data_IF_965592439320
#
_entry.id   IF_965592439320
#
_cell.length_a   1.000
_cell.length_b   1.000
_cell.length_c   1.000
_cell.angle_alpha   90.00
_cell.angle_beta   90.00
_cell.angle_gamma   90.00
#
_symmetry.space_group_name_H-M   'P 1'
#
loop_
_entity.id
_entity.type
_entity.pdbx_description
1 polymer ?
#
# COMPACT_ATOMS: atom_id res chain seq x y z
N UNK A 1 -1.99 -31.06 8.31
CA UNK A 1 -2.90 -30.82 9.55
C UNK A 1 -3.05 -29.95 10.19
N UNK A 2 -2.22 -29.34 10.95
CA UNK A 2 -2.56 -27.93 11.69
C UNK A 2 -2.28 -26.77 10.49
N UNK A 3 -1.34 -26.46 9.98
CA UNK A 3 -1.04 -25.24 8.63
C UNK A 3 -2.56 -25.29 7.89
N UNK A 4 -2.97 -26.58 7.64
CA UNK A 4 -4.55 -26.79 6.46
C UNK A 4 -5.59 -26.19 7.61
N UNK A 5 -5.90 -26.31 8.50
CA UNK A 5 -6.39 -25.91 9.51
C UNK A 5 -6.46 -24.45 9.45
N UNK A 6 -5.29 -23.79 9.70
CA UNK A 6 -5.12 -22.53 9.82
C UNK A 6 -5.23 -21.74 8.64
N UNK A 7 -4.62 -22.32 7.39
CA UNK A 7 -5.18 -21.73 6.03
C UNK A 7 -6.63 -21.09 5.84
N UNK A 8 -7.50 -22.76 6.55
CA UNK A 8 -9.24 -22.59 5.84
C UNK A 8 -9.31 -21.08 7.35
N UNK A 9 -8.79 -20.67 7.96
CA UNK A 9 -9.15 -19.73 8.46
C UNK A 9 -8.65 -18.49 7.90
N UNK A 10 -7.81 -18.25 6.78
CA UNK A 10 -7.53 -16.90 5.99
C UNK A 10 -8.20 -17.50 4.97
N UNK A 11 -9.25 -16.96 3.95
CA UNK A 11 -10.09 -17.65 2.86
C UNK A 11 -9.61 -17.03 1.73
N UNK A 12 -8.97 -15.46 2.28
CA UNK A 12 -8.70 -14.70 0.79
C UNK A 12 -7.30 -14.80 0.67
N UNK A 13 -6.13 -15.59 1.68
CA UNK A 13 -5.24 -15.60 1.65
C UNK A 13 -4.75 -16.41 0.05
N UNK A 14 -5.44 -17.28 -0.18
CA UNK A 14 -4.72 -17.80 -1.51
C UNK A 14 -5.23 -16.25 -2.50
N UNK A 15 -5.89 -15.82 -2.94
CA UNK A 15 -6.12 -14.49 -3.99
C UNK A 15 -5.21 -13.67 -3.49
N UNK A 16 -4.98 -13.11 -2.03
CA UNK A 16 -3.56 -12.00 -1.47
C UNK A 16 -2.59 -12.81 -2.42
N UNK A 17 -2.12 -13.98 -2.09
CA UNK A 17 -1.29 -14.48 -2.50
C UNK A 17 -0.53 -14.54 -3.88
N UNK A 18 -1.69 -14.79 -4.98
CA UNK A 18 -1.59 -14.49 -6.72
C UNK A 18 -1.99 -12.84 -6.41
N UNK A 19 -2.57 -11.94 -6.48
CA UNK A 19 -2.37 -10.83 -6.61
C UNK A 19 -1.40 -10.33 -5.95
N UNK A 20 -0.23 -10.59 -5.22
CA UNK A 20 0.95 -10.06 -4.36
C UNK A 20 1.77 -10.40 -5.59
N UNK A 21 1.77 -11.58 -6.41
CA UNK A 21 2.63 -12.25 -7.16
C UNK A 21 3.69 -13.16 -6.41
N UNK A 22 3.01 -13.96 -5.42
CA UNK A 22 4.28 -14.67 -4.59
C UNK A 22 3.46 -16.46 -4.72
N UNK A 23 4.29 -17.05 -5.44
CA UNK A 23 4.49 -18.06 -6.15
C UNK A 23 4.25 -19.13 -5.34
N UNK A 24 4.03 -19.20 -3.85
CA UNK A 24 3.88 -20.41 -2.34
C UNK A 24 2.64 -20.79 -2.20
N UNK A 25 2.60 -21.68 -1.95
CA UNK A 25 1.04 -22.59 -1.67
C UNK A 25 0.59 -21.83 -0.12
N UNK A 26 -0.45 -21.61 0.17
CA UNK A 26 -1.07 -21.05 1.17
C UNK A 26 -0.77 -21.59 2.66
N UNK A 27 -0.62 -23.26 2.53
CA UNK A 27 0.29 -24.03 3.48
C UNK A 27 1.62 -23.40 3.92
N UNK A 28 2.54 -23.34 2.64
CA UNK A 28 3.70 -23.37 2.63
C UNK A 28 4.11 -21.80 3.27
N UNK A 29 3.29 -20.83 2.51
CA UNK A 29 3.41 -19.50 3.54
C UNK A 29 3.34 -19.64 4.89
N UNK A 30 1.70 -19.84 5.41
CA UNK A 30 1.63 -19.82 6.78
C UNK A 30 2.91 -20.29 7.34
N UNK A 31 3.40 -22.19 6.91
CA UNK A 31 4.41 -22.18 7.71
C UNK A 31 6.18 -21.74 7.81
N UNK A 32 6.38 -20.58 6.82
CA UNK A 32 7.39 -19.77 6.82
C UNK A 32 7.20 -18.57 7.41
N UNK A 33 5.81 -18.20 7.49
CA UNK A 33 5.49 -16.66 8.18
C UNK A 33 5.25 -17.65 10.16
N UNK A 34 5.20 -18.72 10.18
CA UNK A 34 6.08 -19.07 11.45
C UNK A 34 6.39 -19.29 12.43
N UNK A 35 7.53 -19.95 11.59
CA UNK A 35 8.95 -19.49 11.34
C UNK A 35 9.62 -18.47 11.47
N UNK A 36 9.72 -17.40 10.87
CA UNK A 36 9.79 -16.37 11.06
C UNK A 36 9.50 -15.44 12.18
N UNK A 37 8.29 -15.95 12.12
CA UNK A 37 7.93 -14.73 13.60
C UNK A 37 8.42 -15.46 14.91
N UNK A 38 8.62 -17.10 14.90
CA UNK A 38 9.24 -17.26 16.02
C UNK A 38 10.82 -17.03 16.50
N UNK A 39 11.36 -16.88 14.97
CA UNK A 39 13.06 -16.54 14.63
C UNK A 39 12.77 -14.57 15.31
N UNK A 40 12.10 -14.18 14.88
CA UNK A 40 12.53 -12.99 15.06
C UNK A 40 11.91 -12.46 16.83
N UNK A 41 10.69 -13.22 17.31
CA UNK A 41 10.35 -13.22 18.68
C UNK A 41 11.12 -13.49 19.57
N UNK A 42 12.23 -14.46 19.02
CA UNK A 42 13.58 -15.09 19.76
C UNK A 42 14.48 -13.46 19.73
N UNK A 43 14.92 -13.45 18.85
CA UNK A 43 15.66 -12.10 18.19
C UNK A 43 15.37 -11.33 19.33
N UNK A 44 14.27 -10.92 19.28
CA UNK A 44 13.77 -9.48 20.43
C UNK A 44 13.91 -9.67 21.41
N UNK A 45 13.54 -11.09 21.62
CA UNK A 45 13.44 -10.88 23.37
C UNK A 45 15.05 -11.40 23.89
N UNK A 46 15.85 -12.39 23.10
CA UNK A 46 17.25 -11.98 23.31
C UNK A 46 18.04 -10.63 23.62
N UNK A 47 17.62 -9.27 22.42
CA UNK A 47 18.09 -8.37 23.03
C UNK A 47 17.47 -7.80 23.67
N UNK A 48 16.41 -8.15 23.96
CA UNK A 48 15.87 -7.41 24.87
C UNK A 48 16.31 -7.43 26.61
N UNK A 49 16.24 -9.46 26.84
CA UNK A 49 17.19 -9.87 27.59
C UNK A 49 18.86 -8.89 28.44
N UNK A 50 19.33 -8.93 26.94
CA UNK A 50 20.53 -8.53 27.10
C UNK A 50 20.60 -6.91 27.67
N UNK A 51 19.98 -6.06 27.21
CA UNK A 51 19.45 -4.63 27.81
C UNK A 51 18.84 -4.81 29.29
N UNK A 52 18.42 -5.45 29.39
CA UNK A 52 17.58 -5.27 30.97
C UNK A 52 18.80 -6.77 31.97
N UNK A 53 19.76 -7.23 31.16
CA UNK A 53 20.89 -7.92 32.44
C UNK A 53 21.44 -7.00 33.01
N UNK A 54 21.82 -5.44 32.06
CA UNK A 54 22.64 -4.98 32.41
C UNK A 54 22.16 -3.89 33.47
N UNK A 55 20.98 -3.37 33.66
CA UNK A 55 19.78 -2.33 34.27
C UNK A 55 19.69 -2.81 35.29
N UNK A 56 18.45 -3.86 35.78
CA UNK A 56 17.68 -4.64 37.05
C UNK A 56 17.30 -6.41 36.54
N UNK A 57 18.52 -7.27 37.02
CA UNK A 57 17.52 -8.66 36.59
C UNK A 57 16.24 -8.80 37.09
N UNK A 58 15.61 -8.26 38.29
CA UNK A 58 14.38 -8.49 38.59
C UNK A 58 13.19 -7.95 37.52
N UNK A 59 13.29 -7.03 36.72
CA UNK A 59 12.51 -7.30 34.94
C UNK A 59 12.89 -8.17 34.29
N UNK A 60 13.44 -8.78 34.24
CA UNK A 60 13.55 -10.11 33.29
C UNK A 60 12.24 -10.96 33.09
N UNK A 61 11.04 -10.96 34.35
CA UNK A 61 10.38 -12.14 34.48
C UNK A 61 8.93 -11.33 33.96
N UNK A 62 9.49 -9.79 33.37
CA UNK A 62 8.35 -9.71 32.06
C UNK A 62 8.39 -10.07 30.72
N UNK A 63 9.76 -10.60 30.30
CA UNK A 63 9.79 -11.02 29.14
C UNK A 63 9.18 -12.58 28.92
N UNK A 64 8.75 -12.54 30.14
CA UNK A 64 7.80 -14.11 30.01
C UNK A 64 6.37 -13.79 29.12
N UNK A 65 5.83 -12.35 29.88
CA UNK A 65 4.78 -12.02 29.18
C UNK A 65 4.98 -11.38 28.00
N UNK A 66 6.10 -10.81 27.69
CA UNK A 66 6.36 -9.71 26.38
C UNK A 66 5.94 -10.73 25.12
N UNK A 67 7.12 -12.13 25.17
CA UNK A 67 7.27 -12.92 24.05
C UNK A 67 5.91 -13.48 23.54
N UNK A 68 4.69 -13.95 24.13
CA UNK A 68 3.84 -14.01 23.27
C UNK A 68 3.40 -12.75 22.50
N UNK A 69 3.04 -11.43 23.17
CA UNK A 69 2.41 -10.27 22.37
C UNK A 69 3.58 -10.19 21.01
N UNK A 70 4.89 -9.86 21.41
CA UNK A 70 6.04 -9.67 20.57
C UNK A 70 5.71 -10.79 19.64
N UNK A 71 5.20 -12.08 19.94
CA UNK A 71 5.03 -13.07 18.48
C UNK A 71 4.07 -13.30 18.08
N UNK A 72 3.11 -12.71 18.46
CA UNK A 72 1.30 -12.44 17.75
C UNK A 72 1.61 -11.23 16.85
N UNK A 73 2.24 -10.13 17.23
CA UNK A 73 2.23 -8.95 16.57
C UNK A 73 3.49 -9.14 15.36
N UNK A 74 4.34 -10.02 15.82
CA UNK A 74 5.20 -10.37 14.75
C UNK A 74 4.75 -11.09 13.16
N UNK A 75 3.86 -12.09 14.04
CA UNK A 75 3.25 -12.90 12.80
C UNK A 75 1.79 -12.34 12.10
N UNK A 76 0.79 -11.24 12.71
CA UNK A 76 0.25 -10.57 12.37
C UNK A 76 1.11 -9.62 11.55
N UNK A 77 2.00 -9.37 11.46
CA UNK A 77 3.26 -8.41 10.33
C UNK A 77 3.30 -9.35 9.66
N UNK A 78 3.86 -9.92 9.29
CA UNK A 78 3.87 -11.23 8.15
C UNK A 78 3.19 -11.85 7.69
N UNK A 79 1.82 -11.52 8.20
CA UNK A 79 0.48 -11.84 7.29
C UNK A 79 0.05 -11.22 6.83
N UNK A 80 0.39 -9.91 7.07
CA UNK A 80 -0.08 -8.83 5.87
C UNK A 80 0.77 -8.40 5.14
N UNK A 81 1.94 -8.83 4.45
CA UNK A 81 2.98 -8.65 4.04
C UNK A 81 2.40 -8.77 2.20
N UNK A 82 1.63 -10.03 2.02
CA UNK A 82 1.32 -9.93 0.64
C UNK A 82 -0.08 -9.04 0.39
N UNK A 83 -1.10 -8.65 1.33
CA UNK A 83 -1.56 -7.22 1.33
C UNK A 83 -1.13 -6.15 0.89
N UNK A 84 0.23 -6.16 1.59
CA UNK A 84 1.01 -4.81 1.48
C UNK A 84 1.79 -4.51 -0.04
N UNK A 85 1.58 -5.90 -0.59
CA UNK A 85 2.59 -6.13 -1.44
C UNK A 85 1.56 -5.94 -2.77
N UNK A 86 0.49 -6.13 -3.24
CA UNK A 86 -1.05 -6.34 -3.53
C UNK A 86 -1.09 -5.02 -3.33
N UNK A 87 -1.37 -4.10 -2.56
CA UNK A 87 -1.77 -2.60 -2.34
C UNK A 87 -0.46 -2.01 -3.39
N UNK A 88 0.68 -2.26 -3.07
CA UNK A 88 1.58 -1.54 -4.12
C UNK A 88 1.69 -1.68 -5.37
N UNK A 89 1.34 -2.83 -6.10
CA UNK A 89 0.67 -3.23 -7.28
C UNK A 89 -0.25 -2.48 -7.92
N UNK A 90 -1.32 -2.20 -6.80
CA UNK A 90 -2.84 -1.36 -7.84
C UNK A 90 -2.06 0.07 -7.57
N UNK A 91 -1.30 0.36 -6.57
CA UNK A 91 -1.14 2.04 -7.31
C UNK A 91 -0.26 2.20 -8.40
N UNK A 92 0.50 1.01 -8.58
CA UNK A 92 1.34 1.07 -10.04
C UNK A 92 0.68 0.86 -11.22
N UNK A 93 -0.43 -0.04 -10.97
CA UNK A 93 -0.94 -0.45 -12.13
C UNK A 93 -2.24 1.13 -12.37
N UNK A 94 -2.74 1.47 -11.13
CA UNK A 94 -3.88 3.01 -11.10
C UNK A 94 -3.03 3.64 -11.82
N UNK A 95 -1.68 4.12 -11.92
CA UNK A 95 -0.99 5.18 -12.01
C UNK A 95 -0.95 5.33 -13.77
N UNK A 96 -0.43 3.96 -14.15
CA UNK A 96 -0.34 3.57 -15.93
C UNK A 96 -2.09 3.57 -16.48
N UNK A 97 -3.09 2.85 -15.45
CA UNK A 97 -4.15 2.57 -16.51
C UNK A 97 -5.23 3.58 -17.17
N UNK A 98 -4.88 5.09 -16.89
CA UNK A 98 -5.34 6.26 -17.96
C UNK A 98 -4.72 6.30 -19.12
N UNK A 99 -3.35 6.36 -18.90
CA UNK A 99 -2.59 6.38 -20.02
C UNK A 99 -2.22 5.25 -20.72
N UNK A 100 -2.17 3.99 -20.21
CA UNK A 100 -1.65 3.20 -21.09
C UNK A 100 -3.23 2.68 -21.99
N UNK A 101 -4.32 2.59 -20.74
CA UNK A 101 -5.87 2.54 -21.58
C UNK A 101 -6.04 4.00 -22.97
N UNK A 102 -5.33 5.22 -22.82
CA UNK A 102 -5.69 5.71 -23.90
C UNK A 102 -4.85 5.55 -25.05
N UNK A 103 -3.56 4.65 -24.92
CA UNK A 103 -2.42 4.27 -26.14
C UNK A 103 -3.15 3.29 -26.69
N UNK A 104 -3.82 2.25 -25.62
CA UNK A 104 -4.72 1.29 -26.53
C UNK A 104 -5.76 1.57 -27.19
N UNK A 105 -6.71 2.57 -26.73
CA UNK A 105 -7.74 3.39 -27.43
C UNK A 105 -7.17 4.02 -29.05
N UNK A 106 -6.42 4.94 -28.88
CA UNK A 106 -5.77 5.34 -30.12
C UNK A 106 -5.19 3.90 -31.30
N UNK A 107 -4.65 3.28 -30.56
CA UNK A 107 -4.04 1.64 -31.50
C UNK A 107 -5.63 1.53 -31.93
N UNK A 108 -6.35 0.96 -31.31
CA UNK A 108 -7.82 0.27 -31.86
C UNK A 108 -8.32 0.88 -32.46
N UNK A 109 -8.38 2.28 -32.31
CA UNK A 109 -9.51 3.35 -33.34
C UNK A 109 -8.30 3.94 -34.59
N UNK A 110 -6.79 3.43 -34.59
CA UNK A 110 -6.56 3.29 -36.10
C UNK A 110 -6.66 2.07 -36.49
N UNK A 111 -6.85 1.08 -36.18
CA UNK A 111 -7.41 0.14 -36.67
C UNK A 111 -6.57 -1.03 -36.59
N UNK A 112 -5.78 -0.87 -35.68
CA UNK A 112 -4.63 -1.87 -35.20
C UNK A 112 -5.51 -2.95 -34.40
N UNK A 113 -5.08 -4.43 -34.77
CA UNK A 113 -5.78 -5.60 -34.22
C UNK A 113 -5.57 -5.54 -32.54
N UNK A 114 -6.34 -6.39 -32.10
CA UNK A 114 -6.32 -5.75 -30.37
C UNK A 114 -5.32 -6.84 -30.00
N UNK A 115 -5.13 -7.98 -30.32
CA UNK A 115 -3.98 -8.40 -30.04
C UNK A 115 -2.33 -7.93 -30.13
N UNK A 116 -2.38 -6.80 -31.08
CA UNK A 116 -0.91 -6.39 -31.91
C UNK A 116 -1.10 -4.71 -30.55
N UNK A 117 -2.11 -4.55 -30.66
CA UNK A 117 -2.25 -3.16 -29.71
C UNK A 117 -1.85 -3.55 -28.25
N UNK A 118 -2.40 -4.50 -27.60
CA UNK A 118 -2.03 -5.26 -26.56
C UNK A 118 -0.58 -5.93 -26.76
N UNK A 119 -0.31 -5.98 -27.27
CA UNK A 119 1.32 -6.11 -27.52
C UNK A 119 2.26 -4.67 -27.41
N UNK A 120 1.77 -3.58 -28.37
CA UNK A 120 2.13 -2.31 -27.92
C UNK A 120 2.47 -1.96 -26.33
N UNK A 121 1.20 -2.35 -26.02
CA UNK A 121 0.85 -1.61 -24.59
C UNK A 121 1.73 -3.23 -23.61
N UNK A 122 1.92 -3.86 -23.61
CA UNK A 122 2.60 -4.61 -23.37
C UNK A 122 3.90 -4.24 -23.06
N UNK A 123 4.85 -4.15 -24.00
CA UNK A 123 6.02 -3.25 -24.18
C UNK A 123 5.99 -1.56 -23.76
N UNK A 124 5.31 -0.94 -23.78
CA UNK A 124 5.24 0.55 -23.31
C UNK A 124 5.12 0.55 -22.15
N UNK A 125 4.10 -0.03 -21.17
CA UNK A 125 3.61 -0.01 -19.67
C UNK A 125 4.57 -1.30 -18.69
N UNK A 126 5.06 -1.06 -17.85
CA UNK A 126 5.53 -2.09 -17.09
C UNK A 126 4.58 -2.40 -16.08
N UNK A 127 3.49 -1.81 -15.40
CA UNK A 127 3.08 -2.27 -14.87
C UNK A 127 1.89 -2.98 -15.17
N UNK A 128 1.27 -2.24 -15.93
CA UNK A 128 0.26 -2.80 -16.74
C UNK A 128 0.44 -3.76 -17.87
N UNK A 129 1.39 -3.43 -18.64
CA UNK A 129 2.05 -4.54 -19.45
C UNK A 129 2.49 -5.91 -19.35
N UNK A 130 2.69 -6.13 -18.20
CA UNK A 130 2.98 -7.46 -17.46
C UNK A 130 1.78 -8.27 -17.60
N UNK A 131 0.07 -7.97 -17.18
CA UNK A 131 -0.95 -8.19 -17.87
C UNK A 131 -1.37 -8.78 -18.82
N UNK A 132 -1.22 -7.79 -20.02
CA UNK A 132 -0.97 -8.37 -21.30
C UNK A 132 -0.01 -9.20 -21.58
N UNK A 133 0.97 -9.36 -21.08
CA UNK A 133 2.32 -9.96 -21.66
C UNK A 133 1.16 -11.19 -21.21
N UNK A 134 1.04 -11.19 -20.07
CA UNK A 134 0.33 -12.68 -19.67
C UNK A 134 -0.73 -13.19 -20.32
N UNK A 135 -1.65 -12.31 -20.82
CA UNK A 135 -3.10 -12.51 -21.96
C UNK A 135 -2.17 -13.01 -22.82
N UNK A 136 -0.99 -12.45 -23.45
CA UNK A 136 -0.64 -12.76 -24.88
C UNK A 136 0.04 -14.26 -24.57
N UNK A 137 1.24 -14.38 -23.81
CA UNK A 137 1.23 -15.45 -23.45
C UNK A 137 0.31 -16.64 -23.64
N UNK A 138 -0.64 -16.64 -22.89
CA UNK A 138 -1.61 -17.86 -22.57
C UNK A 138 -2.62 -17.90 -24.44
N UNK A 139 -2.72 -17.14 -24.47
CA UNK A 139 -3.22 -16.79 -26.19
C UNK A 139 -1.96 -17.44 -27.64
N UNK A 140 -1.26 -17.32 -27.51
CA UNK A 140 -0.25 -18.07 -28.15
C UNK A 140 0.27 -19.82 -27.59
N UNK A 141 0.34 -20.02 -26.66
CA UNK A 141 -0.04 -21.43 -26.25
C UNK A 141 -1.51 -21.97 -26.71
N UNK A 142 -2.52 -21.08 -27.12
CA UNK A 142 -3.65 -21.95 -27.50
C UNK A 142 -4.97 -21.42 -26.22
N UNK A 143 -5.02 -20.93 -25.92
CA UNK A 143 -5.85 -20.57 -24.81
C UNK A 143 -7.37 -19.50 -25.61
N UNK A 144 -8.04 -19.21 -25.93
CA UNK A 144 -9.04 -18.29 -26.71
C UNK A 144 -9.10 -16.97 -25.70
N UNK A 145 -9.12 -15.71 -26.35
CA UNK A 145 -8.46 -14.65 -25.92
C UNK A 145 -9.28 -13.99 -24.71
N UNK A 146 -10.64 -14.45 -24.99
CA UNK A 146 -11.32 -13.79 -23.96
C UNK A 146 -11.35 -14.64 -22.83
N UNK A 147 -11.01 -15.98 -22.78
CA UNK A 147 -10.39 -16.68 -21.71
C UNK A 147 -9.23 -16.40 -20.89
N UNK A 148 -8.28 -15.81 -21.98
CA UNK A 148 -7.10 -15.19 -21.00
C UNK A 148 -6.95 -14.62 -20.34
N UNK A 149 -7.73 -13.34 -20.78
CA UNK A 149 -8.59 -12.02 -20.23
C UNK A 149 -9.04 -12.31 -18.92
N UNK A 150 -10.00 -13.93 -19.07
CA UNK A 150 -10.86 -13.89 -17.87
C UNK A 150 -9.89 -14.28 -16.45
N UNK A 151 -8.87 -15.12 -17.20
CA UNK A 151 -8.12 -15.43 -16.16
C UNK A 151 -7.34 -14.55 -15.40
N UNK A 152 -6.68 -13.54 -16.33
CA UNK A 152 -5.97 -12.14 -15.90
C UNK A 152 -6.73 -11.41 -15.34
N UNK A 153 -7.86 -11.41 -15.21
CA UNK A 153 -8.71 -11.09 -14.41
C UNK A 153 -8.53 -10.92 -12.75
N UNK A 154 -8.54 -12.28 -12.57
CA UNK A 154 -8.32 -13.01 -10.91
C UNK A 154 -7.19 -12.66 -10.60
N UNK A 155 -5.87 -12.48 -11.24
CA UNK A 155 -4.69 -11.94 -10.95
C UNK A 155 -4.68 -10.75 -10.50
N UNK A 156 -5.22 -9.61 -11.20
CA UNK A 156 -4.91 -8.49 -11.16
C UNK A 156 -5.76 -7.82 -9.74
N UNK A 157 -4.75 -7.22 -9.02
CA UNK A 157 -5.03 -6.70 -7.72
C UNK A 157 -6.28 -5.54 -7.81
N UNK A 158 -6.12 -4.80 -8.79
CA UNK A 158 -6.50 -3.53 -9.23
C UNK A 158 -7.90 -3.51 -9.98
N UNK A 159 -8.82 -2.87 -9.01
CA UNK A 159 -10.44 -3.06 -9.61
C UNK A 159 -10.51 -2.38 -11.03
N UNK A 160 -9.89 -1.20 -10.94
CA UNK A 160 -10.32 -0.28 -12.05
C UNK A 160 -9.48 -0.86 -13.32
N UNK A 161 -8.78 -1.80 -12.95
CA UNK A 161 -7.48 -3.07 -14.24
C UNK A 161 -8.57 -3.85 -14.93
N UNK A 162 -9.31 -4.57 -13.70
CA UNK A 162 -10.15 -5.28 -13.95
C UNK A 162 -11.48 -4.92 -14.38
N UNK A 163 -12.16 -3.91 -14.45
CA UNK A 163 -13.31 -3.40 -15.15
C UNK A 163 -12.77 -2.97 -16.37
N UNK A 164 -11.69 -2.10 -16.99
CA UNK A 164 -11.20 -2.19 -18.36
C UNK A 164 -10.97 -3.94 -19.07
N UNK A 165 -10.96 -4.71 -18.65
CA UNK A 165 -10.08 -5.60 -18.81
C UNK A 165 -11.42 -6.78 -19.36
N UNK A 166 -12.30 -6.07 -18.23
CA UNK A 166 -13.56 -6.79 -18.90
C UNK A 166 -14.40 -5.98 -19.46
N UNK A 167 -14.44 -5.22 -19.69
CA UNK A 167 -14.86 -4.46 -20.81
C UNK A 167 -14.33 -4.67 -22.20
N UNK A 168 -13.18 -4.56 -22.18
CA UNK A 168 -12.44 -5.57 -23.46
C UNK A 168 -13.05 -6.81 -24.16
N UNK A 169 -13.18 -7.85 -22.82
CA UNK A 169 -13.66 -9.21 -23.02
C UNK A 169 -15.33 -9.19 -23.21
N UNK A 170 -15.82 -8.22 -22.98
CA UNK A 170 -17.42 -8.19 -22.93
C UNK A 170 -17.54 -7.79 -24.98
N UNK A 171 -16.58 -6.88 -24.71
CA UNK A 171 -17.05 -6.26 -26.71
C UNK A 171 -16.57 -7.57 -27.37
N UNK A 172 -15.26 -8.21 -27.26
CA UNK A 172 -14.70 -9.28 -27.82
C UNK A 172 -16.31 -10.67 -27.90
N UNK A 173 -16.60 -10.86 -26.67
CA UNK A 173 -17.87 -11.80 -26.38
C UNK A 173 -18.85 -11.05 -27.14
N UNK A 174 -19.38 -10.24 -27.72
CA UNK A 174 -20.68 -9.53 -28.12
C UNK A 174 -20.32 -9.28 -29.90
N UNK A 175 -18.88 -9.23 -30.10
CA UNK A 175 -19.17 -8.20 -31.49
C UNK A 175 -19.18 -6.93 -31.57
N UNK A 176 -19.62 -6.37 -30.03
CA UNK A 176 -19.17 -4.95 -30.32
C UNK A 176 -17.95 -3.57 -30.44
N UNK A 177 -17.69 -2.74 -30.85
CA UNK A 177 -16.88 -1.88 -31.01
C UNK A 177 -16.37 -2.10 -29.38
N UNK A 178 -14.69 -2.07 -29.72
CA UNK A 178 -14.11 -2.59 -29.03
C UNK A 178 -13.36 -1.05 -28.08
N UNK A 179 -13.26 0.27 -29.06
CA UNK A 179 -12.54 1.44 -29.00
C UNK A 179 -13.87 2.43 -28.09
N UNK A 180 -15.26 2.44 -28.83
CA UNK A 180 -16.22 2.84 -27.68
C UNK A 180 -16.71 2.48 -26.46
N UNK A 181 -16.11 1.16 -26.00
CA UNK A 181 -16.87 0.43 -24.77
C UNK A 181 -15.15 1.42 -23.69
N UNK A 182 -13.96 1.08 -24.30
CA UNK A 182 -12.97 1.17 -23.48
C UNK A 182 -12.99 2.72 -23.72
N UNK A 183 -12.84 3.95 -24.14
CA UNK A 183 -13.80 5.13 -24.14
C UNK A 183 -14.18 5.48 -22.92
N UNK A 184 -15.58 4.72 -23.24
CA UNK A 184 -16.37 4.67 -21.97
C UNK A 184 -15.83 4.48 -20.37
N UNK A 185 -15.06 3.25 -20.32
CA UNK A 185 -14.79 3.00 -18.97
C UNK A 185 -13.65 3.71 -18.59
N UNK A 186 -12.76 4.38 -19.45
CA UNK A 186 -11.54 5.58 -19.36
C UNK A 186 -11.97 6.57 -18.64
N UNK A 187 -12.91 7.21 -19.54
CA UNK A 187 -14.00 8.52 -19.34
C UNK A 187 -14.26 8.29 -17.69
N UNK A 188 -14.63 7.12 -16.99
CA UNK A 188 -15.15 6.98 -15.77
C UNK A 188 -13.85 6.76 -14.59
N UNK A 189 -12.92 5.80 -15.09
CA UNK A 189 -11.86 5.91 -14.21
C UNK A 189 -10.97 7.48 -14.41
N UNK A 190 -10.75 7.97 -15.46
CA UNK A 190 -10.51 9.41 -15.42
C UNK A 190 -11.05 10.08 -14.30
N UNK A 191 -12.37 10.72 -14.37
CA UNK A 191 -13.48 11.14 -13.61
C UNK A 191 -13.09 10.89 -12.12
N UNK A 192 -13.27 9.49 -12.41
CA UNK A 192 -12.98 8.69 -10.67
C UNK A 192 -11.36 9.33 -9.37
N UNK A 193 -10.31 9.54 -10.94
CA UNK A 193 -8.79 9.78 -10.43
C UNK A 193 -9.52 11.20 -10.14
N UNK A 194 -9.98 11.82 -11.09
CA UNK A 194 -10.13 13.61 -10.50
C UNK A 194 -10.58 14.30 -9.35
N UNK A 195 -11.92 13.45 -9.25
CA UNK A 195 -12.14 13.13 -7.86
C UNK A 195 -11.53 12.97 -6.47
N UNK A 196 -10.61 11.98 -6.74
CA UNK A 196 -9.75 11.76 -5.74
C UNK A 196 -8.75 12.71 -5.87
N UNK A 197 -8.18 13.23 -6.54
CA UNK A 197 -7.43 14.31 -6.47
C UNK A 197 -7.89 15.81 -5.62
N UNK A 198 -9.10 15.89 -6.44
CA UNK A 198 -10.13 16.92 -5.57
C UNK A 198 -10.56 16.71 -4.11
N UNK A 199 -10.65 15.63 -3.99
CA UNK A 199 -10.90 15.32 -2.57
C UNK A 199 -10.00 14.94 -1.31
N UNK A 200 -8.47 14.60 -2.08
CA UNK A 200 -7.50 14.77 -1.33
C UNK A 200 -7.02 16.46 -1.18
N UNK A 201 -6.82 17.29 -1.95
CA UNK A 201 -7.28 19.07 -1.85
C UNK A 201 -7.99 19.40 -0.96
N UNK A 202 -8.84 19.18 -0.89
CA UNK A 202 -10.48 19.55 0.07
C UNK A 202 -9.86 18.83 1.38
N UNK A 203 -8.89 17.96 1.81
CA UNK A 203 -8.76 17.08 2.95
C UNK A 203 -7.33 17.94 3.48
N UNK A 204 -6.43 18.43 2.03
CA UNK A 204 -4.95 18.89 2.85
C UNK A 204 -5.44 20.47 3.46
N UNK A 205 -6.67 21.06 3.19
CA UNK A 205 -6.72 22.83 3.92
C UNK A 205 -6.76 22.27 5.63
N UNK A 206 -8.06 21.30 6.18
CA UNK A 206 -8.07 21.37 7.66
C UNK A 206 -6.53 20.64 8.05
N UNK A 207 -5.57 19.83 7.37
CA UNK A 207 -4.83 19.23 8.26
C UNK A 207 -3.18 20.40 7.79
N UNK A 208 -3.49 21.17 7.07
CA UNK A 208 -2.76 22.58 6.74
C UNK A 208 -2.88 23.50 8.28
N UNK A 209 -4.27 23.48 8.33
CA UNK A 209 -4.59 24.48 9.60
C UNK A 209 -4.37 23.51 11.09
N UNK A 210 -4.87 22.61 10.94
CA UNK A 210 -3.77 21.15 12.37
C UNK A 210 -2.74 21.57 12.40
N UNK A 211 -1.91 21.52 11.65
CA UNK A 211 -0.06 21.36 11.56
C UNK A 211 0.12 23.08 12.20
N UNK A 212 -0.29 24.02 11.48
CA UNK A 212 -0.17 25.41 12.41
C UNK A 212 -0.43 25.68 13.46
N UNK A 213 -1.97 25.01 13.78
CA UNK A 213 -2.28 25.24 15.34
C UNK A 213 -1.12 24.57 16.33
N UNK A 214 -1.04 23.55 15.90
CA UNK A 214 -0.43 22.08 16.91
C UNK A 214 0.98 22.33 16.86
N UNK A 215 1.50 22.14 15.56
CA UNK A 215 2.84 21.99 15.26
C UNK A 215 3.83 23.07 15.32
N UNK A 216 2.89 24.35 15.51
CA UNK A 216 3.75 25.97 15.23
C UNK A 216 3.75 26.64 16.46
N UNK A 217 1.93 27.51 15.99
CA UNK A 217 1.10 28.07 16.97
C UNK A 217 1.49 27.75 18.94
N UNK A 218 0.58 26.34 18.86
CA UNK A 218 0.58 25.99 20.47
C UNK A 218 2.07 25.93 20.99
N UNK A 219 3.30 25.44 20.52
CA UNK A 219 4.63 24.95 20.84
C UNK A 219 5.31 26.99 21.06
N UNK A 220 5.08 27.82 20.02
CA UNK A 220 5.57 29.05 19.98
C UNK A 220 4.98 29.67 21.47
N UNK A 221 3.64 29.78 21.34
CA UNK A 221 2.85 30.84 22.57
C UNK A 221 2.97 29.77 23.78
N UNK A 222 3.15 28.61 23.75
CA UNK A 222 3.60 27.93 24.83
C UNK A 222 4.90 28.05 25.41
N UNK A 223 6.01 27.86 24.38
CA UNK A 223 7.22 28.65 25.47
C UNK A 223 7.62 30.17 25.54
N UNK A 224 6.72 30.93 24.66
CA UNK A 224 6.72 32.33 24.73
C UNK A 224 6.09 32.88 26.59
N UNK A 225 4.92 31.67 26.86
CA UNK A 225 4.12 31.69 28.13
C UNK A 225 4.76 31.35 29.38
N UNK A 226 5.63 30.26 29.13
CA UNK A 226 6.43 29.47 29.86
C UNK A 226 7.86 30.65 30.50
N UNK A 227 8.40 31.10 29.25
CA UNK A 227 9.20 32.09 29.62
C UNK A 227 8.10 33.51 30.02
N UNK A 228 7.82 33.96 30.00
CA UNK A 228 6.77 35.05 30.96
C UNK A 228 6.65 34.65 32.19
N UNK A 229 5.64 33.83 32.86
CA UNK A 229 5.38 33.11 33.87
C UNK A 229 6.90 32.57 34.29
N UNK A 230 7.65 32.15 33.77
CA UNK A 230 9.26 32.03 34.82
C UNK A 230 9.58 33.10 35.26
N UNK A 231 9.62 34.26 34.27
CA UNK A 231 10.02 35.63 34.55
C UNK A 231 9.62 36.06 35.98
N UNK A 232 8.44 36.38 36.33
CA UNK A 232 7.19 36.55 37.26
C UNK A 232 7.24 35.48 38.32
N UNK A 233 7.30 34.19 38.47
CA UNK A 233 7.29 33.11 39.76
C UNK A 233 8.69 32.81 40.02
N UNK A 234 9.89 33.18 39.49
CA UNK A 234 11.57 33.22 39.34
C UNK A 234 11.64 31.89 39.42
N UNK A 235 10.86 30.97 38.60
CA UNK A 235 11.21 29.29 38.18
C UNK A 235 12.32 29.59 37.16
N UNK A 236 13.77 28.67 38.08
CA UNK A 236 14.42 28.95 37.05
C UNK A 236 14.31 27.89 35.92
N UNK A 237 14.12 28.16 34.76
CA UNK A 237 14.17 27.34 33.55
C UNK A 237 15.97 26.53 32.94
N UNK A 238 15.63 25.82 33.58
CA UNK A 238 17.30 25.07 33.15
C UNK A 238 17.28 25.17 31.48
N UNK A 239 18.35 25.46 30.85
CA UNK A 239 18.89 25.16 29.52
C UNK A 239 18.18 23.62 28.81
N UNK A 240 18.63 22.69 29.18
CA UNK A 240 18.30 21.35 29.27
C UNK A 240 16.74 21.27 28.95
N UNK A 241 15.78 21.97 29.68
CA UNK A 241 14.58 21.83 29.44
C UNK A 241 13.73 22.56 28.27
N UNK A 242 14.90 24.07 27.95
CA UNK A 242 14.39 24.39 26.99
C UNK A 242 14.87 23.67 25.72
N UNK A 243 15.93 22.98 25.71
CA UNK A 243 16.39 21.48 24.36
C UNK A 243 15.64 20.71 24.29
N UNK A 244 15.17 20.15 25.38
CA UNK A 244 13.79 19.40 25.16
C UNK A 244 12.25 19.45 24.53
N UNK A 245 12.26 21.01 25.16
CA UNK A 245 10.60 20.90 24.26
C UNK A 245 11.34 21.55 22.70
N UNK A 246 12.61 21.69 22.65
CA UNK A 246 12.67 22.20 21.35
C UNK A 246 12.82 21.14 20.50
N UNK A 247 13.87 19.77 21.31
CA UNK A 247 13.12 18.89 20.18
C UNK A 247 12.10 18.24 20.19
N UNK A 248 11.26 17.76 21.25
CA UNK A 248 10.12 17.63 21.00
C UNK A 248 8.93 17.63 20.06
N UNK A 249 9.26 19.54 20.00
CA UNK A 249 8.15 20.76 18.89
C UNK A 249 9.30 19.68 18.01
N UNK A 250 10.43 19.58 17.70
CA UNK A 250 11.04 19.02 15.87
C UNK A 250 10.51 17.71 15.77
N UNK A 251 10.30 16.95 16.72
CA UNK A 251 9.50 15.46 16.39
C UNK A 251 8.15 15.59 15.91
N UNK A 252 7.78 16.53 16.60
CA UNK A 252 5.85 16.60 16.54
C UNK A 252 5.87 17.15 15.21
N UNK A 253 6.81 18.35 14.38
CA UNK A 253 6.42 18.68 13.06
C UNK A 253 7.52 17.52 11.90
N UNK A 254 8.24 17.09 12.69
CA UNK A 254 8.28 15.61 11.95
C UNK A 254 7.16 14.58 11.15
N UNK A 255 6.64 13.98 12.55
CA UNK A 255 5.63 13.39 12.39
C UNK A 255 4.31 13.84 11.71
N UNK A 256 3.87 15.21 11.29
CA UNK A 256 3.13 15.64 11.27
C UNK A 256 3.67 15.75 9.48
N UNK A 257 5.15 16.68 9.59
CA UNK A 257 5.34 16.70 7.61
C UNK A 257 5.38 14.88 7.09
N UNK A 258 5.62 13.72 7.57
CA UNK A 258 5.73 12.41 7.22
C UNK A 258 3.98 11.94 7.04
N UNK A 259 3.53 12.66 8.06
CA UNK A 259 1.69 12.41 7.42
C UNK A 259 1.28 12.96 6.59
N UNK A 260 1.65 14.09 6.02
CA UNK A 260 1.01 14.73 4.89
C UNK A 260 1.38 13.84 3.74
N UNK A 261 2.87 13.62 3.89
CA UNK A 261 3.64 13.11 2.57
C UNK A 261 2.89 11.68 1.97
N UNK A 262 2.33 10.79 3.20
CA UNK A 262 1.80 9.95 3.04
C UNK A 262 0.63 9.86 2.50
N UNK A 263 -0.15 10.55 3.15
CA UNK A 263 -1.75 10.91 2.58
C UNK A 263 -1.65 11.16 1.26
N UNK A 264 -0.60 11.92 0.59
CA UNK A 264 -0.75 12.20 -0.90
C UNK A 264 -1.35 10.84 -2.07
N UNK A 265 -2.42 11.39 -2.30
CA UNK A 265 -2.87 10.11 -3.83
C UNK A 265 -1.70 9.46 -4.70
N UNK A 266 -1.61 8.57 -4.79
CA UNK A 266 -0.47 7.72 -5.68
C UNK A 266 -0.45 8.34 -7.10
N UNK A 267 -1.34 9.19 -7.85
CA UNK A 267 -2.00 9.53 -8.86
C UNK A 267 -0.52 10.24 -9.63
N UNK A 268 -0.11 9.80 -10.71
CA UNK A 268 1.32 9.92 -11.30
C UNK A 268 1.09 11.26 -12.08
N UNK A 269 1.96 12.40 -11.55
CA UNK A 269 2.43 13.25 -12.25
C UNK A 269 3.58 12.67 -13.55
#
# INVERSE_FOLDING_TARGET
MLYDKLAKSFPNLKLNLAQAAINTTPEKFIKQNITLATYLSIAVTFIAALFLFRIKKELLIFLIFLFPIIYILSFLFFMNVPVAKARKGVREIDKEIVYAGRFLLVELSSGVPLFDAMTNVSKSYPAIGKYFQEIINRSEVGTPIDDAITEVMELTPSDNFRKLLWQIMNSLRTGADISSALESILDQIGREQLLEMKNYGKKLNPMVMFYLMIAVIVPSLGVTMLSLLSSFIGLNVSFGTLIAIAVGTTLIQLVFLISIKQSRPGIGT
#
